data_IF_623502939820
#
_entry.id   IF_623502939820
#
_cell.length_a   1.000
_cell.length_b   1.000
_cell.length_c   1.000
_cell.angle_alpha   90.00
_cell.angle_beta   90.00
_cell.angle_gamma   90.00
#
_symmetry.space_group_name_H-M   'P 1'
#
loop_
_entity.id
_entity.type
_entity.pdbx_description
1 polymer ?
#
# COMPACT_ATOMS: atom_id res chain seq x y z
N UNK A 1 19.14 22.09 -11.31
CA UNK A 1 19.15 21.29 -10.26
C UNK A 1 18.03 21.88 -9.37
N UNK A 2 16.69 21.72 -8.78
CA UNK A 2 15.43 22.36 -8.50
C UNK A 2 16.20 22.36 -7.01
N UNK A 3 16.33 21.23 -6.23
CA UNK A 3 16.58 21.54 -4.66
C UNK A 3 17.65 20.46 -4.61
N UNK A 4 18.57 19.86 -4.84
CA UNK A 4 19.74 19.25 -4.59
C UNK A 4 20.88 19.83 -4.52
N UNK A 5 20.98 21.13 -5.21
CA UNK A 5 22.60 21.74 -5.15
C UNK A 5 22.30 23.07 -4.01
N UNK A 6 21.13 22.63 -3.79
CA UNK A 6 20.59 24.50 -2.47
C UNK A 6 21.31 23.45 -0.61
N UNK A 7 22.14 22.87 -0.98
CA UNK A 7 22.13 22.37 0.54
C UNK A 7 22.44 23.53 1.32
N UNK A 8 22.60 24.85 1.39
CA UNK A 8 22.16 25.54 2.77
C UNK A 8 21.10 25.82 2.62
N UNK A 9 19.90 25.41 2.40
CA UNK A 9 18.53 25.22 2.63
C UNK A 9 18.23 23.61 2.89
N UNK A 10 18.85 23.06 2.92
CA UNK A 10 18.23 21.41 3.56
C UNK A 10 17.47 21.43 4.33
N UNK A 11 18.28 21.94 5.69
CA UNK A 11 17.91 22.04 7.05
C UNK A 11 16.67 22.48 7.53
N UNK A 12 16.27 23.68 6.51
CA UNK A 12 15.07 24.52 6.78
C UNK A 12 13.84 23.43 6.19
N UNK A 13 14.15 23.22 4.84
CA UNK A 13 13.26 22.31 4.00
C UNK A 13 13.17 20.90 4.83
N UNK A 14 13.76 20.68 5.47
CA UNK A 14 13.56 19.14 6.39
C UNK A 14 13.01 19.63 7.38
N UNK A 15 12.70 20.61 7.91
CA UNK A 15 11.77 21.29 9.09
C UNK A 15 10.53 21.57 8.73
N UNK A 16 10.44 22.42 7.76
CA UNK A 16 9.17 22.76 7.08
C UNK A 16 8.30 21.24 6.98
N UNK A 17 9.25 20.49 6.26
CA UNK A 17 8.47 19.17 5.93
C UNK A 17 7.95 18.16 7.02
N UNK A 18 9.01 17.90 8.32
CA UNK A 18 8.67 17.55 9.18
C UNK A 18 6.93 18.13 9.79
N UNK A 19 7.33 19.55 10.06
CA UNK A 19 6.10 20.03 10.44
C UNK A 19 4.72 19.99 9.56
N UNK A 20 4.89 19.99 8.18
CA UNK A 20 3.99 19.71 7.05
C UNK A 20 3.33 18.10 7.62
N UNK A 21 4.10 17.09 7.81
CA UNK A 21 3.80 15.74 7.74
C UNK A 21 2.94 15.74 9.35
N UNK A 22 3.84 16.28 10.66
CA UNK A 22 3.34 16.12 11.70
C UNK A 22 1.85 16.46 11.58
N UNK A 23 1.40 17.96 11.14
CA UNK A 23 0.18 18.60 11.21
C UNK A 23 -0.96 17.99 10.63
N UNK A 24 -0.64 16.84 9.33
CA UNK A 24 -1.17 16.59 8.68
C UNK A 24 -1.62 15.28 9.40
N UNK A 25 -1.00 14.29 10.04
CA UNK A 25 -0.93 13.26 10.65
C UNK A 25 -1.51 13.16 11.69
N UNK A 26 -0.86 14.66 12.55
CA UNK A 26 -2.37 14.68 13.98
C UNK A 26 -3.84 14.65 13.44
N UNK A 27 -4.23 15.50 12.12
CA UNK A 27 -5.63 15.76 11.31
C UNK A 27 -6.02 15.21 10.95
N UNK A 28 -5.51 14.28 10.31
CA UNK A 28 -5.65 13.63 8.95
C UNK A 28 -5.99 11.79 9.38
N UNK A 29 -4.75 11.57 9.74
CA UNK A 29 -4.05 9.86 10.24
C UNK A 29 -5.72 9.40 11.10
N UNK A 30 -6.12 10.24 12.49
CA UNK A 30 -6.73 9.55 13.47
C UNK A 30 -8.55 9.37 12.46
N UNK A 31 -9.24 10.26 11.30
CA UNK A 31 -9.97 9.98 10.65
C UNK A 31 -10.00 9.02 9.76
N UNK A 32 -8.63 8.77 9.09
CA UNK A 32 -8.15 7.23 8.36
C UNK A 32 -8.24 6.72 8.91
N UNK A 33 -8.25 6.46 10.10
CA UNK A 33 -8.03 4.98 10.83
C UNK A 33 -9.11 4.93 11.84
N UNK A 34 -10.33 5.51 11.63
CA UNK A 34 -11.31 5.44 12.14
C UNK A 34 -12.32 5.29 10.80
N UNK A 35 -12.46 5.96 9.89
CA UNK A 35 -13.30 5.47 8.80
C UNK A 35 -12.93 3.83 8.24
N UNK A 36 -11.58 4.04 8.45
CA UNK A 36 -11.28 2.53 8.04
C UNK A 36 -11.94 1.21 8.85
N UNK A 37 -11.46 1.32 9.98
CA UNK A 37 -11.84 0.52 11.52
C UNK A 37 -13.44 0.37 11.13
N UNK A 38 -14.18 1.51 11.01
CA UNK A 38 -15.77 1.40 10.94
C UNK A 38 -16.44 0.48 9.63
N UNK A 39 -15.31 0.82 8.84
CA UNK A 39 -15.97 -0.04 7.38
C UNK A 39 -15.35 -1.62 7.77
N UNK A 40 -14.27 -1.88 8.46
CA UNK A 40 -14.23 -3.13 9.20
C UNK A 40 -14.79 -3.84 10.02
N UNK A 41 -15.43 -2.90 10.97
CA UNK A 41 -16.26 -3.47 11.86
C UNK A 41 -18.06 -4.17 10.71
N UNK A 42 -18.08 -3.44 10.36
CA UNK A 42 -19.20 -3.71 9.58
C UNK A 42 -18.94 -5.62 8.72
N UNK A 43 -18.03 -5.16 8.15
CA UNK A 43 -17.12 -6.48 7.52
C UNK A 43 -17.01 -8.04 8.46
N UNK A 44 -16.47 -7.51 9.54
CA UNK A 44 -16.83 -8.73 10.98
C UNK A 44 -18.06 -9.25 11.00
N UNK A 45 -18.75 -8.39 11.30
CA UNK A 45 -19.90 -8.38 11.64
C UNK A 45 -20.58 -9.69 10.31
N UNK A 46 -20.62 -9.07 8.90
CA UNK A 46 -21.16 -9.86 8.10
C UNK A 46 -20.70 -11.36 8.08
N UNK A 47 -19.13 -11.19 8.15
CA UNK A 47 -19.07 -12.25 8.21
C UNK A 47 -19.01 -13.86 9.60
N UNK A 48 -19.18 -12.84 10.82
CA UNK A 48 -19.47 -13.64 12.01
C UNK A 48 -21.15 -14.07 11.93
N UNK A 49 -21.84 -12.92 11.07
CA UNK A 49 -23.52 -13.39 10.93
C UNK A 49 -23.50 -14.80 9.69
N UNK A 50 -22.39 -14.31 8.72
CA UNK A 50 -22.30 -15.73 7.67
C UNK A 50 -21.78 -17.34 8.87
N UNK A 51 -21.08 -17.00 9.75
CA UNK A 51 -20.49 -18.35 10.31
C UNK A 51 -21.50 -18.64 11.49
N UNK A 52 -22.72 -18.38 11.39
CA UNK A 52 -23.80 -17.92 12.51
C UNK A 52 -23.21 -17.66 13.89
N UNK A 53 -22.86 -16.71 13.57
CA UNK A 53 -21.79 -16.07 14.95
C UNK A 53 -21.15 -16.80 15.84
N UNK A 54 -20.28 -17.17 14.52
CA UNK A 54 -19.24 -18.83 15.35
C UNK A 54 -19.71 -19.66 15.36
N UNK A 55 -20.85 -20.08 15.88
CA UNK A 55 -21.48 -21.24 16.21
C UNK A 55 -21.13 -22.48 15.11
N UNK A 56 -20.98 -22.21 13.82
CA UNK A 56 -20.48 -22.65 12.88
C UNK A 56 -19.53 -22.60 12.29
N UNK A 57 -18.48 -23.28 12.54
CA UNK A 57 -17.20 -22.82 12.12
C UNK A 57 -16.62 -24.57 11.05
N UNK A 58 -17.79 -25.39 10.66
CA UNK A 58 -17.37 -26.58 10.12
C UNK A 58 -16.31 -26.46 8.99
N UNK A 59 -16.04 -26.85 8.36
CA UNK A 59 -15.39 -27.61 6.91
C UNK A 59 -15.99 -26.66 6.07
N UNK A 60 -17.42 -27.54 5.84
CA UNK A 60 -18.40 -27.70 4.75
C UNK A 60 -18.98 -25.50 4.71
N UNK A 61 -18.98 -25.24 5.77
CA UNK A 61 -19.09 -24.08 6.58
C UNK A 61 -17.68 -22.64 6.10
N UNK A 62 -16.88 -23.13 6.04
CA UNK A 62 -15.98 -22.59 6.11
C UNK A 62 -15.37 -22.70 4.72
N UNK A 63 -15.63 -23.55 3.81
CA UNK A 63 -15.63 -23.73 2.07
C UNK A 63 -16.98 -22.70 1.91
N UNK A 64 -17.45 -22.39 2.27
CA UNK A 64 -18.99 -21.52 1.50
C UNK A 64 -18.38 -19.74 1.92
N UNK A 65 -17.35 -19.91 2.82
CA UNK A 65 -17.03 -18.57 2.88
C UNK A 65 -15.80 -18.33 3.19
N UNK A 66 -14.80 -18.66 2.27
CA UNK A 66 -13.51 -18.19 2.54
C UNK A 66 -12.58 -17.06 2.93
N UNK A 67 -13.39 -15.45 2.65
CA UNK A 67 -13.06 -14.22 3.09
C UNK A 67 -13.57 -14.44 4.63
N UNK A 68 -14.19 -15.20 5.42
CA UNK A 68 -14.41 -15.35 7.15
C UNK A 68 -12.96 -15.37 7.26
N UNK A 69 -12.36 -16.65 7.05
CA UNK A 69 -11.25 -16.62 7.49
C UNK A 69 -10.00 -16.07 8.18
N UNK A 70 -9.38 -14.89 7.38
CA UNK A 70 -8.83 -13.76 7.85
C UNK A 70 -8.85 -13.49 8.78
N UNK A 71 -10.44 -13.04 9.13
CA UNK A 71 -11.18 -12.61 10.21
C UNK A 71 -11.17 -13.59 11.21
N UNK A 72 -11.27 -14.81 11.33
CA UNK A 72 -11.74 -15.99 12.27
C UNK A 72 -9.81 -15.78 13.03
N UNK A 73 -9.32 -15.94 12.25
CA UNK A 73 -7.78 -15.62 13.04
C UNK A 73 -7.62 -14.47 13.87
N UNK A 74 -8.50 -13.19 13.62
CA UNK A 74 -8.52 -12.28 14.66
C UNK A 74 -9.11 -12.55 15.79
N UNK A 75 -10.02 -13.76 16.14
CA UNK A 75 -11.37 -14.06 16.58
C UNK A 75 -10.79 -14.98 17.92
N UNK A 76 -9.24 -15.27 17.72
CA UNK A 76 -8.93 -16.86 18.39
C UNK A 76 -8.03 -15.71 19.84
N UNK A 77 -7.76 -16.28 20.56
CA UNK A 77 -6.58 -15.99 21.89
C UNK A 77 -5.43 -17.18 21.76
N UNK A 78 -4.12 -15.99 21.76
CA UNK A 78 -4.30 -15.11 21.13
C UNK A 78 -4.15 -15.06 19.59
N UNK A 79 -4.56 -13.58 18.96
CA UNK A 79 -4.91 -13.66 17.35
C UNK A 79 -3.80 -13.97 16.89
N UNK A 80 -4.58 -14.60 15.59
CA UNK A 80 -3.20 -15.83 14.80
C UNK A 80 -2.69 -15.50 14.06
N UNK A 81 -1.35 -15.29 14.07
CA UNK A 81 -0.72 -15.01 12.46
C UNK A 81 -1.05 -15.67 11.19
N UNK A 82 -1.09 -15.16 10.37
CA UNK A 82 -1.02 -16.56 8.81
C UNK A 82 -0.25 -17.62 8.97
N UNK A 83 1.43 -17.28 9.02
CA UNK A 83 2.16 -18.37 9.21
C UNK A 83 2.23 -19.22 10.34
N UNK A 84 1.80 -19.05 11.63
CA UNK A 84 1.15 -19.82 12.74
C UNK A 84 0.01 -19.96 12.25
N UNK A 85 -1.17 -20.38 12.17
CA UNK A 85 -1.95 -20.90 11.67
C UNK A 85 -1.54 -22.11 10.74
N UNK A 86 -1.05 -21.87 9.30
CA UNK A 86 -0.09 -22.83 8.43
C UNK A 86 0.85 -23.68 9.66
N UNK A 87 1.68 -23.36 10.45
CA UNK A 87 2.05 -24.42 10.79
C UNK A 87 1.59 -24.84 11.77
N UNK A 88 0.58 -24.73 12.49
CA UNK A 88 -0.47 -25.25 13.65
C UNK A 88 -1.38 -26.59 13.08
N UNK A 89 -1.91 -25.69 11.77
CA UNK A 89 -2.44 -26.66 10.78
C UNK A 89 -1.97 -27.88 9.81
N UNK A 90 -0.87 -27.33 9.99
CA UNK A 90 -0.02 -28.36 8.91
C UNK A 90 -0.10 -28.07 7.43
N UNK A 91 -0.56 -26.46 7.08
CA UNK A 91 -1.08 -26.52 5.49
C UNK A 91 0.16 -26.21 4.66
N UNK A 92 -0.25 -26.43 3.27
CA UNK A 92 0.41 -25.73 2.82
C UNK A 92 0.56 -23.85 2.48
N UNK A 93 2.22 -24.17 2.41
CA UNK A 93 2.88 -22.58 2.61
C UNK A 93 1.51 -21.46 1.98
N UNK A 94 1.00 -21.70 0.53
CA UNK A 94 0.60 -20.99 -0.64
C UNK A 94 -1.05 -20.41 0.01
N UNK A 95 -1.67 -21.78 0.52
CA UNK A 95 -2.76 -22.25 1.57
C UNK A 95 -3.74 -20.94 1.61
N UNK A 96 -3.40 -20.42 2.73
CA UNK A 96 -3.88 -19.25 3.73
C UNK A 96 -3.42 -18.00 2.76
N UNK A 97 -2.29 -17.73 2.08
CA UNK A 97 -1.96 -16.90 1.14
C UNK A 97 -3.17 -16.32 0.19
N UNK A 98 -3.50 -17.53 -0.43
CA UNK A 98 -4.23 -17.62 -1.90
C UNK A 98 -5.70 -16.83 -1.49
N UNK A 99 -6.24 -17.80 -0.36
CA UNK A 99 -7.48 -17.33 0.42
C UNK A 99 -7.22 -16.09 0.77
N UNK A 100 -6.67 -15.43 1.36
CA UNK A 100 -6.51 -13.84 1.88
C UNK A 100 -6.45 -13.21 0.35
N UNK A 101 -5.49 -13.64 -0.29
CA UNK A 101 -4.99 -12.57 -1.44
C UNK A 101 -6.47 -12.06 -2.32
N UNK A 102 -7.09 -13.53 -2.47
CA UNK A 102 -8.16 -13.67 -3.71
C UNK A 102 -9.87 -14.00 -3.10
N UNK A 103 -9.77 -14.16 -2.08
CA UNK A 103 -10.80 -14.52 -1.67
C UNK A 103 -11.61 -15.90 -1.80
N UNK A 104 -10.64 -17.18 -2.23
CA UNK A 104 -10.80 -17.98 -3.27
C UNK A 104 -9.61 -19.06 -3.15
N UNK A 105 -10.07 -20.31 -3.42
CA UNK A 105 -8.98 -21.58 -2.99
C UNK A 105 -8.09 -21.81 -4.00
N UNK A 106 -7.21 -22.24 -3.44
CA UNK A 106 -6.36 -22.54 -4.81
C UNK A 106 -6.94 -23.26 -6.28
N UNK A 107 -6.78 -23.04 -7.16
CA UNK A 107 -7.46 -23.60 -8.33
C UNK A 107 -6.84 -24.52 -8.89
N UNK A 108 -5.85 -25.11 -8.40
CA UNK A 108 -4.96 -26.63 -8.88
C UNK A 108 -5.32 -27.64 -7.65
N UNK A 109 -5.94 -27.12 -6.37
CA UNK A 109 -5.95 -27.82 -5.62
C UNK A 109 -7.12 -28.60 -5.44
N UNK A 110 -7.21 -30.07 -5.48
CA UNK A 110 -8.02 -31.26 -5.40
C UNK A 110 -9.03 -30.69 -4.24
N UNK A 111 -10.52 -30.85 -4.48
CA UNK A 111 -11.59 -30.50 -3.00
C UNK A 111 -10.91 -31.15 -2.20
N UNK A 112 -11.16 -32.35 -2.05
CA UNK A 112 -10.68 -33.13 -1.13
C UNK A 112 -9.40 -32.60 -0.25
N UNK A 113 -8.71 -32.39 -0.26
CA UNK A 113 -6.91 -32.11 0.16
C UNK A 113 -7.79 -30.56 0.33
N UNK A 114 -8.65 -29.33 0.16
CA UNK A 114 -9.24 -28.45 0.36
C UNK A 114 -9.44 -28.60 1.87
N UNK A 115 -10.41 -29.77 1.64
CA UNK A 115 -11.57 -29.85 2.83
C UNK A 115 -10.83 -30.48 4.39
N UNK A 116 -9.88 -31.46 3.70
CA UNK A 116 -9.04 -31.28 4.65
C UNK A 116 -8.34 -30.60 5.75
N UNK A 117 -8.06 -29.48 4.49
CA UNK A 117 -7.32 -28.33 5.14
C UNK A 117 -8.29 -27.67 6.14
N UNK A 118 -9.40 -27.42 5.74
CA UNK A 118 -10.49 -26.72 6.30
C UNK A 118 -10.66 -27.13 7.53
N UNK A 119 -10.78 -29.02 7.88
CA UNK A 119 -11.25 -29.99 9.02
C UNK A 119 -9.70 -28.77 9.87
N UNK A 120 -8.71 -28.88 9.79
CA UNK A 120 -7.11 -28.63 10.66
C UNK A 120 -8.02 -26.93 11.18
N UNK A 121 -8.01 -26.42 10.18
CA UNK A 121 -8.42 -24.85 10.19
C UNK A 121 -9.57 -24.79 11.25
N UNK A 122 -10.55 -25.41 11.20
CA UNK A 122 -11.98 -25.44 11.83
C UNK A 122 -11.36 -26.18 13.33
N UNK A 123 -11.02 -27.05 13.98
CA UNK A 123 -10.40 -27.39 14.91
C UNK A 123 -9.73 -26.74 15.45
N UNK A 124 -8.54 -26.02 14.82
CA UNK A 124 -7.67 -24.87 15.64
C UNK A 124 -8.36 -23.87 16.43
N UNK A 125 -9.87 -23.51 15.24
CA UNK A 125 -10.09 -21.88 15.35
C UNK A 125 -11.40 -22.16 17.03
N UNK A 126 -12.12 -23.61 16.52
CA UNK A 126 -13.26 -24.24 18.30
C UNK A 126 -12.04 -23.88 19.11
N UNK A 127 -10.78 -24.75 19.55
CA UNK A 127 -9.79 -24.39 20.55
C UNK A 127 -9.65 -23.13 20.73
N UNK A 128 -9.40 -22.09 19.73
CA UNK A 128 -8.72 -21.00 20.25
C UNK A 128 -9.73 -19.73 20.27
N UNK A 129 -11.01 -19.52 20.37
CA UNK A 129 -12.05 -18.87 19.95
C UNK A 129 -11.96 -18.08 21.66
N UNK A 130 -11.67 -17.16 21.42
CA UNK A 130 -12.08 -15.95 22.46
C UNK A 130 -13.53 -15.92 23.03
N UNK A 131 -13.45 -16.75 24.17
CA UNK A 131 -14.55 -16.43 25.07
C UNK A 131 -14.69 -15.29 25.66
N UNK A 132 -14.06 -14.32 26.05
CA UNK A 132 -14.29 -13.16 26.78
C UNK A 132 -14.97 -12.22 25.43
N UNK A 133 -14.64 -12.34 24.49
CA UNK A 133 -15.02 -11.54 23.24
C UNK A 133 -16.36 -12.17 22.72
N UNK A 134 -16.60 -13.84 22.63
CA UNK A 134 -17.54 -14.56 22.41
C UNK A 134 -18.10 -14.92 23.29
N UNK A 135 -18.75 -14.26 24.85
CA UNK A 135 -19.01 -15.58 25.61
C UNK A 135 -20.61 -15.80 24.78
N UNK A 136 -21.24 -15.75 23.77
CA UNK A 136 -22.79 -16.56 23.56
C UNK A 136 -22.02 -18.18 22.49
N UNK A 137 -21.40 -18.17 22.30
CA UNK A 137 -20.68 -19.43 21.75
C UNK A 137 -20.48 -20.25 22.58
N UNK A 138 -20.67 -20.44 23.85
CA UNK A 138 -19.85 -21.19 24.81
C UNK A 138 -21.55 -21.70 25.04
N UNK A 139 -22.35 -20.72 25.45
CA UNK A 139 -23.75 -20.36 25.89
C UNK A 139 -24.65 -21.40 24.51
N UNK A 140 -24.37 -21.31 23.24
CA UNK A 140 -24.57 -21.44 21.96
C UNK A 140 -25.58 -20.49 21.82
N UNK A 141 -26.50 -19.61 22.43
CA UNK A 141 -27.03 -18.04 22.01
C UNK A 141 -26.72 -17.64 21.03
N UNK A 142 -27.94 -16.84 20.40
CA UNK A 142 -27.07 -15.54 19.20
C UNK A 142 -27.01 -14.45 20.53
N UNK A 143 -26.37 -13.72 19.82
CA UNK A 143 -25.95 -12.40 20.48
C UNK A 143 -26.61 -11.51 20.47
N UNK A 144 -26.69 -10.19 21.14
CA UNK A 144 -27.62 -9.23 20.96
C UNK A 144 -27.02 -8.13 20.35
N UNK A 145 -27.43 -7.18 19.72
CA UNK A 145 -26.69 -6.62 18.67
C UNK A 145 -25.59 -5.71 19.22
N UNK A 146 -25.86 -5.05 20.55
CA UNK A 146 -24.55 -4.41 21.28
C UNK A 146 -23.35 -5.65 21.67
N UNK A 147 -23.43 -7.03 22.19
CA UNK A 147 -22.77 -7.55 21.85
C UNK A 147 -22.16 -7.82 20.67
N UNK A 148 -22.66 -8.45 19.46
CA UNK A 148 -21.96 -8.56 18.42
C UNK A 148 -20.99 -7.05 18.24
N UNK A 149 -21.59 -5.47 17.85
CA UNK A 149 -21.18 -5.08 17.78
C UNK A 149 -19.84 -4.70 18.48
N UNK A 150 -19.61 -4.83 20.15
CA UNK A 150 -18.55 -5.00 20.82
C UNK A 150 -18.07 -5.65 20.61
N UNK A 151 -17.90 -7.06 20.39
CA UNK A 151 -17.11 -8.14 19.91
C UNK A 151 -16.77 -7.36 18.22
N UNK A 152 -17.83 -7.28 17.21
CA UNK A 152 -16.91 -6.98 15.72
C UNK A 152 -15.92 -5.68 16.13
N UNK A 153 -16.13 -4.29 16.84
CA UNK A 153 -15.19 -3.62 16.93
C UNK A 153 -13.76 -3.92 17.60
N UNK A 154 -14.20 -4.68 18.75
CA UNK A 154 -12.54 -5.55 19.17
C UNK A 154 -12.40 -6.24 17.66
N UNK A 155 -12.45 -7.04 17.42
CA UNK A 155 -11.87 -7.70 15.95
C UNK A 155 -11.43 -6.68 14.84
N UNK A 156 -12.03 -5.16 14.64
CA UNK A 156 -11.62 -4.43 13.56
C UNK A 156 -10.63 -4.21 14.21
N UNK A 157 -10.34 -3.51 15.44
CA UNK A 157 -9.22 -2.85 15.47
C UNK A 157 -8.17 -3.79 15.41
N UNK A 158 -7.98 -5.01 15.87
CA UNK A 158 -7.05 -6.03 15.64
C UNK A 158 -6.41 -6.38 14.65
N UNK A 159 -7.49 -6.08 13.58
CA UNK A 159 -7.70 -6.43 11.80
C UNK A 159 -6.44 -5.21 11.43
N UNK A 160 -7.18 -4.09 11.60
CA UNK A 160 -7.01 -2.52 11.71
C UNK A 160 -5.10 -2.09 12.24
N UNK A 161 -4.79 -2.32 13.75
CA UNK A 161 -3.83 -2.88 13.87
C UNK A 161 -2.50 -3.43 13.44
N UNK A 162 -2.77 -4.64 12.80
CA UNK A 162 -1.94 -5.44 12.13
C UNK A 162 -1.99 -4.49 10.57
N UNK A 163 -2.45 -3.56 10.53
CA UNK A 163 -2.66 -2.84 8.65
C UNK A 163 -2.02 -1.21 9.08
N UNK A 164 -2.28 -0.67 9.61
CA UNK A 164 -2.45 0.40 10.69
C UNK A 164 -1.14 1.47 9.55
N UNK A 165 0.29 1.16 9.65
CA UNK A 165 0.86 1.51 8.98
C UNK A 165 0.40 1.79 7.00
N UNK A 166 0.17 0.17 6.71
CA UNK A 166 -0.85 0.42 5.17
C UNK A 166 -1.39 1.73 4.98
N UNK A 167 -3.05 1.66 6.13
CA UNK A 167 -3.63 2.61 6.15
C UNK A 167 -3.23 3.74 5.83
N UNK A 168 -2.39 3.92 7.19
CA UNK A 168 -1.87 5.59 6.82
C UNK A 168 -0.70 6.03 5.95
N UNK A 169 0.31 5.17 5.28
CA UNK A 169 0.94 4.90 4.37
C UNK A 169 -0.16 5.35 2.81
N UNK A 170 -0.96 4.51 2.37
CA UNK A 170 -1.98 4.61 1.56
C UNK A 170 -2.74 5.80 1.60
N UNK A 171 -3.43 6.09 2.68
CA UNK A 171 -3.81 7.94 3.22
C UNK A 171 -3.16 9.44 2.65
N UNK A 172 -1.45 9.05 2.89
CA UNK A 172 -0.39 9.48 2.36
C UNK A 172 -0.30 9.95 1.04
N UNK A 173 -0.14 8.63 0.15
CA UNK A 173 0.01 8.65 -1.17
C UNK A 173 -0.58 8.91 -1.95
N UNK A 174 -2.57 8.77 -2.01
CA UNK A 174 -3.65 9.68 -1.79
C UNK A 174 -3.45 11.22 -1.84
N UNK A 175 -3.23 11.49 -0.76
CA UNK A 175 -3.17 12.86 -0.76
C UNK A 175 -2.06 13.61 -1.57
N UNK A 176 -0.71 12.73 -1.56
CA UNK A 176 0.23 13.41 -2.65
C UNK A 176 -0.03 13.70 -4.01
N UNK A 177 -0.40 12.58 -4.58
CA UNK A 177 -0.99 12.37 -5.67
C UNK A 177 -2.06 12.84 -6.35
N UNK A 178 -3.10 13.45 -5.28
CA UNK A 178 -4.36 14.26 -5.08
C UNK A 178 -3.59 16.05 -5.44
N UNK A 179 -2.71 16.39 -4.73
CA UNK A 179 -2.17 17.92 -4.85
C UNK A 179 -1.32 17.80 -5.94
N UNK A 180 -0.53 17.06 -6.92
CA UNK A 180 -0.11 16.65 -7.91
C UNK A 180 -1.10 16.98 -8.91
N UNK A 181 -2.27 15.94 -9.08
CA UNK A 181 -3.61 16.05 -9.65
C UNK A 181 -3.96 17.84 -9.64
N UNK A 182 -3.99 18.23 -8.96
CA UNK A 182 -4.50 19.72 -8.33
C UNK A 182 -3.52 20.96 -9.22
N UNK A 183 -2.30 20.96 -9.10
CA UNK A 183 -1.23 21.34 -9.36
C UNK A 183 -1.20 21.01 -11.18
N UNK A 184 -1.27 19.75 -11.77
CA UNK A 184 -1.31 19.93 -13.37
C UNK A 184 -2.45 19.91 -13.59
N UNK A 185 -3.66 19.68 -13.72
CA UNK A 185 -4.76 20.43 -13.95
C UNK A 185 -5.20 21.65 -13.82
N UNK A 186 -4.60 22.56 -13.03
CA UNK A 186 -4.53 23.71 -12.80
C UNK A 186 -3.37 24.38 -13.98
N UNK A 187 -2.16 23.92 -14.25
CA UNK A 187 -1.45 24.25 -15.56
C UNK A 187 -2.15 23.45 -17.02
N UNK A 188 -3.31 23.32 -16.82
CA UNK A 188 -3.98 22.81 -17.89
C UNK A 188 -3.42 21.62 -18.98
N UNK A 189 -3.02 20.39 -17.87
CA UNK A 189 -2.85 18.93 -18.28
C UNK A 189 -4.13 18.29 -17.66
N UNK A 190 -3.98 17.00 -19.07
CA UNK A 190 -4.99 15.90 -18.57
C UNK A 190 -4.52 14.56 -18.22
N UNK A 191 -5.70 13.87 -16.94
CA UNK A 191 -5.23 13.04 -16.42
C UNK A 191 -5.78 11.78 -17.46
N UNK A 192 -4.63 11.16 -17.83
CA UNK A 192 -5.05 9.84 -18.81
C UNK A 192 -5.93 9.16 -18.43
N UNK A 193 -6.82 8.38 -18.98
CA UNK A 193 -8.20 7.39 -18.63
C UNK A 193 -7.67 6.38 -19.28
N UNK A 194 -6.95 6.25 -20.31
CA UNK A 194 -6.89 4.81 -20.93
C UNK A 194 -6.01 3.97 -20.11
N UNK A 195 -6.40 2.92 -19.88
CA UNK A 195 -5.91 1.83 -19.76
C UNK A 195 -4.57 0.96 -19.97
N UNK A 196 -4.85 1.23 -21.69
CA UNK A 196 -3.86 0.50 -22.32
C UNK A 196 -2.66 1.90 -23.05
N UNK A 197 -2.95 3.09 -22.13
CA UNK A 197 -1.65 4.18 -22.68
C UNK A 197 -0.53 3.29 -22.06
N UNK A 198 0.78 3.86 -23.47
CA UNK A 198 1.85 3.36 -23.18
C UNK A 198 2.64 5.11 -22.87
N UNK A 199 4.40 4.66 -22.38
CA UNK A 199 4.91 5.91 -23.00
C UNK A 199 5.10 6.63 -24.30
N UNK A 200 5.17 5.48 -25.25
CA UNK A 200 5.29 5.90 -26.89
C UNK A 200 3.80 6.71 -27.28
N UNK A 201 2.91 6.13 -26.68
CA UNK A 201 1.44 7.00 -27.23
C UNK A 201 0.68 7.71 -25.95
N UNK A 202 1.71 7.70 -25.10
CA UNK A 202 1.08 9.30 -24.35
C UNK A 202 1.14 10.33 -24.85
N UNK A 203 -0.05 11.68 -24.59
CA UNK A 203 -0.26 12.48 -25.61
C UNK A 203 0.94 13.51 -25.03
N UNK A 204 1.02 14.52 -25.71
CA UNK A 204 1.86 15.72 -24.83
C UNK A 204 0.46 16.53 -24.16
N UNK A 205 0.99 17.02 -23.13
CA UNK A 205 -0.22 17.53 -21.87
C UNK A 205 -1.13 16.61 -21.06
N UNK A 206 -0.67 15.88 -20.97
CA UNK A 206 -1.35 14.42 -20.31
C UNK A 206 -0.58 13.80 -18.98
N UNK A 207 -1.04 13.56 -17.79
CA UNK A 207 -0.03 12.81 -17.08
C UNK A 207 -1.16 11.32 -16.85
N UNK A 208 -0.73 10.63 -15.94
CA UNK A 208 -0.97 8.98 -15.21
C UNK A 208 -0.43 8.96 -13.87
N UNK A 209 -1.10 8.23 -13.29
CA UNK A 209 -0.93 7.84 -11.91
C UNK A 209 -0.75 6.29 -11.70
N UNK A 210 0.65 5.71 -11.02
CA UNK A 210 0.51 4.40 -10.52
C UNK A 210 0.53 3.84 -12.20
N UNK A 211 1.88 4.47 -12.82
CA UNK A 211 1.92 3.51 -14.47
C UNK A 211 3.03 2.77 -14.36
N UNK A 212 2.73 1.43 -15.09
CA UNK A 212 3.66 0.72 -15.27
C UNK A 212 4.63 1.20 -16.26
N UNK A 213 6.01 0.74 -16.13
CA UNK A 213 6.95 1.03 -17.11
C UNK A 213 7.70 -0.27 -17.37
N UNK A 214 8.18 -0.64 -18.30
CA UNK A 214 9.27 -1.60 -18.86
C UNK A 214 10.80 -0.71 -18.87
N UNK A 215 11.58 -1.67 -18.12
CA UNK A 215 12.78 -1.27 -17.56
C UNK A 215 13.69 -2.18 -17.69
N UNK A 216 14.91 -2.50 -18.23
CA UNK A 216 15.85 -2.97 -18.54
C UNK A 216 17.06 -3.18 -16.90
N UNK A 217 16.97 -4.45 -16.57
CA UNK A 217 17.70 -4.83 -15.39
C UNK A 217 18.90 -4.41 -15.45
N UNK A 218 19.94 -4.56 -16.62
CA UNK A 218 21.09 -4.22 -17.11
C UNK A 218 21.02 -3.34 -17.91
N UNK A 219 22.31 -2.82 -18.52
CA UNK A 219 22.57 -2.11 -19.47
C UNK A 219 22.93 -2.70 -20.68
N UNK A 220 23.47 -4.52 -20.17
CA UNK A 220 23.95 -5.66 -21.14
C UNK A 220 22.82 -6.20 -21.36
N UNK A 221 21.74 -6.04 -20.80
CA UNK A 221 20.55 -7.17 -21.22
C UNK A 221 19.55 -6.30 -22.17
N UNK A 222 19.81 -7.32 -23.64
CA UNK A 222 18.88 -6.88 -24.66
C UNK A 222 17.09 -7.05 -24.25
N UNK A 223 17.21 -8.50 -23.40
CA UNK A 223 16.00 -9.23 -23.19
C UNK A 223 15.19 -9.17 -21.73
N UNK A 224 16.07 -8.62 -20.88
CA UNK A 224 15.52 -8.94 -18.83
C UNK A 224 14.77 -7.71 -19.26
N UNK A 225 13.38 -7.44 -19.49
CA UNK A 225 12.68 -6.84 -19.07
C UNK A 225 12.35 -6.36 -17.67
N UNK A 226 11.97 -5.74 -16.89
CA UNK A 226 10.76 -5.92 -15.29
C UNK A 226 10.08 -4.62 -15.26
N UNK A 227 8.79 -4.79 -14.84
CA UNK A 227 8.12 -3.94 -14.73
C UNK A 227 8.14 -3.07 -13.87
N UNK A 228 8.20 -1.77 -13.60
CA UNK A 228 8.18 -0.83 -12.77
C UNK A 228 7.49 0.12 -12.76
N UNK A 229 6.51 -0.08 -11.20
CA UNK A 229 5.60 0.84 -11.18
C UNK A 229 5.76 2.79 -11.11
N UNK A 230 5.85 3.43 -11.46
CA UNK A 230 6.09 5.00 -11.27
C UNK A 230 5.04 5.78 -11.02
N UNK A 231 4.65 6.27 -9.67
CA UNK A 231 4.04 6.66 -9.22
C UNK A 231 3.26 7.96 -9.97
N UNK A 232 3.84 8.97 -10.78
CA UNK A 232 3.38 9.82 -11.00
C UNK A 232 4.38 10.29 -12.98
N UNK A 233 3.30 9.82 -14.02
CA UNK A 233 4.62 10.33 -15.42
C UNK A 233 3.92 11.11 -15.88
N UNK A 234 4.45 12.08 -16.42
CA UNK A 234 4.14 13.19 -17.23
C UNK A 234 4.58 13.71 -18.74
N UNK A 235 3.40 13.78 -19.63
CA UNK A 235 4.20 14.23 -20.79
C UNK A 235 4.25 15.96 -21.36
N UNK A 236 5.16 16.27 -20.91
CA UNK A 236 5.56 17.68 -20.77
C UNK A 236 4.80 18.61 -22.07
N UNK A 237 4.55 19.39 -22.01
CA UNK A 237 3.40 20.43 -22.98
C UNK A 237 4.82 20.87 -23.86
N UNK A 238 5.53 21.57 -23.50
CA UNK A 238 7.46 22.38 -23.50
C UNK A 238 7.80 21.10 -24.51
N UNK A 239 8.37 19.88 -24.19
CA UNK A 239 9.01 19.13 -24.96
C UNK A 239 8.85 18.27 -26.18
N UNK A 240 9.54 18.08 -26.96
CA UNK A 240 9.09 17.25 -28.35
C UNK A 240 8.18 15.73 -27.65
N UNK A 241 7.36 15.67 -28.97
CA UNK A 241 6.51 14.28 -28.56
C UNK A 241 7.28 13.45 -28.30
N UNK A 242 8.67 13.00 -28.88
CA UNK A 242 9.21 11.87 -28.76
C UNK A 242 10.68 11.85 -27.28
N UNK A 243 10.19 13.29 -26.58
CA UNK A 243 10.91 12.85 -25.67
C UNK A 243 10.79 12.26 -24.02
N UNK A 244 11.30 11.70 -23.59
CA UNK A 244 11.24 11.12 -22.24
C UNK A 244 10.29 11.87 -21.42
N UNK A 245 9.25 11.18 -21.03
CA UNK A 245 8.22 11.68 -20.01
C UNK A 245 8.78 11.52 -18.70
N UNK A 246 8.30 12.93 -18.04
CA UNK A 246 9.05 12.84 -16.41
C UNK A 246 8.46 11.92 -15.75
N UNK A 247 9.41 11.21 -14.71
CA UNK A 247 8.86 10.48 -14.24
C UNK A 247 8.71 11.42 -12.46
N UNK A 248 7.80 11.12 -11.43
CA UNK A 248 8.14 11.43 -10.36
C UNK A 248 7.36 10.36 -9.45
N UNK A 249 8.21 10.14 -8.59
CA UNK A 249 8.35 8.97 -7.02
C UNK A 249 7.88 10.13 -5.66
N UNK A 250 6.57 9.09 -5.42
CA UNK A 250 6.17 10.19 -3.69
C UNK A 250 6.37 9.11 -2.40
N UNK A 251 7.18 10.15 -1.97
CA UNK A 251 7.77 9.32 -0.68
C UNK A 251 6.76 10.26 0.55
N UNK A 252 6.75 9.35 1.10
CA UNK A 252 6.55 10.14 2.73
C UNK A 252 7.15 9.45 3.76
N UNK A 253 7.56 10.20 4.71
CA UNK A 253 8.13 9.12 6.01
C UNK A 253 7.48 10.06 7.59
N UNK A 254 7.15 8.88 8.22
CA UNK A 254 6.90 9.36 9.86
C UNK A 254 7.95 9.41 10.78
N UNK A 255 9.34 8.74 10.14
CA UNK A 255 10.23 8.92 11.06
C UNK A 255 11.73 8.75 10.02
N UNK A 256 12.74 9.24 10.87
CA UNK A 256 14.32 8.88 9.89
C UNK A 256 14.71 7.81 10.05
N UNK A 257 13.96 6.74 10.66
CA UNK A 257 14.64 5.05 10.74
C UNK A 257 14.57 4.38 9.48
N UNK A 258 13.70 5.07 8.80
CA UNK A 258 13.77 3.81 7.81
C UNK A 258 13.79 4.51 6.25
N UNK A 259 14.62 5.27 6.48
CA UNK A 259 15.32 5.92 4.91
C UNK A 259 15.96 5.22 4.45
N UNK A 260 17.37 4.82 5.05
CA UNK A 260 18.01 3.75 4.74
C UNK A 260 17.81 2.62 4.02
N UNK A 261 16.95 2.05 3.89
CA UNK A 261 16.39 1.09 3.43
C UNK A 261 15.85 1.56 2.19
N UNK A 262 15.01 2.75 2.35
CA UNK A 262 14.49 2.91 0.51
C UNK A 262 15.43 3.61 0.26
N UNK A 263 16.62 3.95 0.39
CA UNK A 263 17.99 4.82 -0.44
C UNK A 263 18.25 3.80 -1.46
N UNK A 264 18.24 2.48 -1.12
CA UNK A 264 18.60 0.94 -1.87
C UNK A 264 17.72 0.69 -3.01
N UNK A 265 16.33 0.82 -2.74
CA UNK A 265 15.16 0.77 -3.87
C UNK A 265 15.50 2.05 -4.68
N UNK A 266 15.35 2.78 -4.52
CA UNK A 266 15.49 3.89 -5.08
C UNK A 266 16.73 3.83 -5.84
N UNK A 267 17.62 3.84 -5.45
CA UNK A 267 19.03 3.73 -6.81
C UNK A 267 19.24 2.54 -7.50
N UNK A 268 18.20 1.12 -7.04
CA UNK A 268 18.29 0.04 -8.16
C UNK A 268 17.17 0.56 -9.49
N UNK A 269 16.19 1.20 -8.90
CA UNK A 269 15.22 1.93 -10.12
C UNK A 269 15.47 2.86 -10.71
N UNK A 270 16.22 3.78 -10.25
CA UNK A 270 16.68 5.02 -10.76
C UNK A 270 18.02 4.12 -11.94
N UNK A 271 18.80 3.17 -11.82
CA UNK A 271 19.56 2.93 -12.47
C UNK A 271 18.46 1.90 -13.73
N UNK A 272 17.61 1.08 -13.40
CA UNK A 272 17.01 0.49 -14.27
C UNK A 272 16.39 1.27 -15.42
N UNK A 273 15.72 2.67 -14.45
CA UNK A 273 15.23 3.25 -15.43
C UNK A 273 16.17 4.49 -16.30
N UNK A 274 17.68 4.60 -15.63
CA UNK A 274 18.65 5.29 -16.86
C UNK A 274 18.97 4.58 -17.85
N UNK A 275 18.67 3.11 -17.71
CA UNK A 275 19.42 1.85 -18.12
C UNK A 275 18.52 2.17 -19.48
N UNK A 276 17.24 2.50 -19.47
CA UNK A 276 16.23 2.03 -20.44
C UNK A 276 16.13 3.45 -21.50
N UNK A 277 15.46 4.37 -20.78
CA UNK A 277 15.25 5.89 -20.82
C UNK A 277 16.92 6.92 -21.45
N UNK A 278 18.27 6.59 -20.75
CA UNK A 278 19.30 7.27 -20.99
C UNK A 278 19.88 7.78 -19.50
N UNK A 279 20.76 8.56 -19.63
CA UNK A 279 21.45 9.58 -18.61
C UNK A 279 20.70 10.62 -18.07
N UNK A 280 19.95 11.44 -19.28
CA UNK A 280 19.01 12.45 -19.45
C UNK A 280 17.56 12.23 -18.94
N UNK A 281 17.36 11.22 -18.03
CA UNK A 281 15.84 10.70 -18.09
C UNK A 281 15.48 11.50 -16.95
N UNK A 282 14.54 12.26 -16.65
CA UNK A 282 14.03 12.98 -15.78
C UNK A 282 12.94 12.23 -14.70
N UNK A 283 14.00 12.10 -13.46
CA UNK A 283 13.14 11.65 -12.38
C UNK A 283 13.37 12.46 -11.22
N UNK A 284 12.11 12.49 -10.19
CA UNK A 284 12.14 13.71 -9.16
C UNK A 284 11.48 12.54 -8.39
N UNK A 285 11.92 13.11 -6.91
CA UNK A 285 11.27 12.83 -5.65
C UNK A 285 10.27 13.53 -5.28
N UNK A 286 9.38 13.56 -4.86
CA UNK A 286 7.81 14.60 -4.27
C UNK A 286 8.29 14.06 -2.72
N UNK A 287 8.85 14.97 -1.97
CA UNK A 287 8.87 14.10 -0.57
C UNK A 287 8.40 14.98 0.64
N UNK A 288 7.87 14.12 1.21
CA UNK A 288 6.93 15.14 2.57
C UNK A 288 7.64 14.08 3.95
N UNK A 289 7.71 14.42 5.17
CA UNK A 289 8.29 14.22 6.45
C UNK A 289 9.53 14.07 6.59
N UNK A 290 10.04 13.39 7.06
CA UNK A 290 11.16 12.87 7.99
C UNK A 290 12.56 12.34 6.76
N UNK A 291 12.80 13.43 5.96
CA UNK A 291 13.96 13.11 4.98
C UNK A 291 15.32 13.78 5.36
N UNK A 292 16.12 13.35 6.23
CA UNK A 292 17.11 14.06 6.93
C UNK A 292 18.45 14.61 5.72
N UNK A 293 19.52 15.34 6.20
CA UNK A 293 20.43 16.14 5.26
C UNK A 293 21.33 14.84 4.83
N UNK A 294 21.43 13.26 5.41
CA UNK A 294 22.06 12.53 5.27
C UNK A 294 21.97 11.81 3.87
N UNK A 295 20.13 11.42 3.87
CA UNK A 295 19.25 10.80 2.82
C UNK A 295 19.22 11.89 1.96
N UNK A 296 19.27 13.23 1.82
CA UNK A 296 19.33 13.89 1.04
C UNK A 296 21.08 14.11 0.27
N UNK A 297 21.96 14.11 0.71
CA UNK A 297 23.15 14.01 -0.20
C UNK A 297 23.49 12.83 -0.42
N UNK A 298 22.99 11.75 -0.24
CA UNK A 298 23.00 10.62 -0.63
C UNK A 298 22.20 10.45 -2.61
N UNK A 299 20.60 11.16 -1.99
CA UNK A 299 19.71 11.06 -3.54
C UNK A 299 20.75 12.36 -4.29
N UNK A 300 21.23 12.86 -3.75
CA UNK A 300 22.10 14.61 -4.69
C UNK A 300 23.01 13.69 -5.54
N UNK A 301 23.66 12.80 -4.32
CA UNK A 301 24.97 11.99 -5.40
C UNK A 301 24.88 11.24 -6.40
N UNK A 302 23.34 10.23 -5.94
CA UNK A 302 22.80 9.46 -7.09
C UNK A 302 22.16 10.25 -8.36
N UNK A 303 22.43 11.62 -8.46
CA UNK A 303 21.98 12.86 -9.40
C UNK A 303 20.51 12.50 -9.37
N UNK A 304 19.74 12.23 -8.41
CA UNK A 304 18.64 12.59 -7.87
C UNK A 304 18.45 14.32 -7.46
N UNK A 305 16.95 14.81 -8.18
CA UNK A 305 16.25 15.58 -7.72
C UNK A 305 15.44 15.65 -6.75
N UNK A 306 15.11 16.61 -6.77
CA UNK A 306 13.20 16.58 -5.43
C UNK A 306 12.60 17.75 -5.57
N UNK A 307 11.45 17.54 -5.16
CA UNK A 307 10.31 18.59 -4.76
C UNK A 307 9.45 18.31 -3.33
N UNK A 308 9.72 19.30 -2.45
CA UNK A 308 9.13 19.46 -1.76
C UNK A 308 7.91 19.64 -1.35
N UNK A 309 6.92 18.66 -0.88
CA UNK A 309 5.59 18.98 -0.84
C UNK A 309 5.24 20.56 -0.35
N UNK A 310 5.60 20.53 1.11
CA UNK A 310 5.51 21.89 1.15
C UNK A 310 5.53 23.38 0.66
N UNK A 311 6.15 23.01 -0.81
CA UNK A 311 6.97 23.90 -1.55
C UNK A 311 6.55 23.47 -3.22
N UNK A 312 5.61 22.67 -3.46
CA UNK A 312 4.66 22.00 -4.64
C UNK A 312 4.92 23.43 -6.26
N UNK A 313 5.03 24.39 -5.59
CA UNK A 313 5.26 25.54 -6.55
C UNK A 313 6.77 25.31 -7.84
N UNK A 314 7.93 24.47 -6.93
CA UNK A 314 8.92 24.22 -7.56
C UNK A 314 9.10 23.29 -8.90
N UNK A 315 7.77 22.56 -9.31
CA UNK A 315 7.29 21.95 -10.25
C UNK A 315 7.60 22.98 -11.79
N UNK A 316 7.94 24.02 -11.51
CA UNK A 316 7.45 25.32 -12.75
C UNK A 316 8.65 24.83 -13.43
N UNK A 317 9.63 23.89 -12.38
CA UNK A 317 11.03 24.05 -12.80
C UNK A 317 11.15 22.18 -13.60
N UNK A 318 10.27 21.90 -13.53
CA UNK A 318 10.01 20.23 -14.80
C UNK A 318 9.77 20.95 -16.19
N UNK A 319 10.15 22.09 -16.95
CA UNK A 319 9.30 22.04 -17.76
C UNK A 319 8.08 21.58 -18.41
N UNK A 320 7.44 22.05 -17.52
CA UNK A 320 6.18 21.09 -17.84
C UNK A 320 5.12 22.18 -18.88
#
# INVERSE_FOLDING_TARGET
MINADKVLQWKNDVACSVDLYNSWFIHYAPKAYRETRLKTTNTVIQSLEKLNYLRDITPTKLFSCPDAISILRMCTVPPLARDRLTGLGKLNNSFLKVIEDTNNFPPKMKKELVMENLSHISEIFTMLIDDDIFPWVEVQQKPTEKELYRASSIIADRVCGAVANPIIKNAQEQRQLSLIEEYLTNKGYEKSVDRHTTIETMKRGTFNFRFNIKAKISAESETDEVNIPIDVVIKSKKLSQDATPIFIECKSAGDFTNTNKRRKEEATKIRQIKNTYGNNCRLYLFLCGYFDTGYLGYEAAEGLDWIWEHRISDMEYLEL
#
